data_IF_971771086318
#
_entry.id   IF_971771086318
#
_cell.length_a   1.000
_cell.length_b   1.000
_cell.length_c   1.000
_cell.angle_alpha   90.00
_cell.angle_beta   90.00
_cell.angle_gamma   90.00
#
_symmetry.space_group_name_H-M   'P 1'
#
loop_
_entity.id
_entity.type
_entity.pdbx_description
1 polymer ?
#
# COMPACT_ATOMS: atom_id res chain seq x y z
N UNK A 1 -17.57 -36.90 -7.89
CA UNK A 1 -17.37 -38.19 -8.28
C UNK A 1 -16.17 -38.36 -7.60
N UNK A 2 -15.97 -39.44 -6.33
CA UNK A 2 -14.78 -39.42 -6.05
C UNK A 2 -13.67 -40.39 -6.59
N UNK A 3 -12.18 -40.04 -6.41
CA UNK A 3 -11.40 -41.09 -6.84
C UNK A 3 -10.16 -40.73 -6.03
N UNK A 4 -10.10 -41.66 -4.83
CA UNK A 4 -8.50 -41.72 -3.84
C UNK A 4 -7.59 -42.64 -4.55
N UNK A 5 -6.62 -42.53 -4.39
CA UNK A 5 -5.19 -42.98 -4.62
C UNK A 5 -5.08 -44.64 -5.33
N UNK A 6 -4.17 -44.26 -5.99
CA UNK A 6 -2.72 -45.41 -5.65
C UNK A 6 -1.66 -44.82 -6.00
N UNK A 7 -0.53 -45.20 -5.64
CA UNK A 7 1.17 -45.36 -5.92
C UNK A 7 1.37 -46.55 -6.89
N UNK A 8 2.17 -45.71 -7.75
CA UNK A 8 3.33 -47.09 -8.51
C UNK A 8 4.61 -46.87 -7.78
N UNK A 9 5.14 -47.76 -7.39
CA UNK A 9 6.73 -48.06 -7.53
C UNK A 9 6.86 -48.90 -8.45
N UNK A 10 8.00 -48.31 -9.63
CA UNK A 10 8.34 -49.15 -10.35
C UNK A 10 10.29 -48.47 -10.26
N UNK A 11 10.81 -49.32 -9.97
CA UNK A 11 12.10 -49.44 -9.67
C UNK A 11 12.69 -50.04 -11.11
N UNK A 12 13.33 -49.64 -11.99
CA UNK A 12 14.68 -50.24 -12.93
C UNK A 12 15.86 -49.76 -13.49
N UNK A 13 16.43 -50.21 -13.52
CA UNK A 13 17.84 -50.29 -13.54
C UNK A 13 18.04 -50.06 -15.30
N UNK A 14 18.87 -49.45 -15.96
CA UNK A 14 19.70 -49.42 -16.81
C UNK A 14 20.14 -48.51 -17.38
N UNK A 15 21.48 -47.70 -17.80
CA UNK A 15 21.54 -46.51 -18.41
C UNK A 15 21.55 -46.47 -19.62
N UNK A 16 21.34 -45.08 -19.83
CA UNK A 16 21.67 -44.31 -21.32
C UNK A 16 22.05 -43.00 -20.60
N UNK A 17 23.14 -41.91 -20.53
CA UNK A 17 23.38 -40.88 -21.15
C UNK A 17 21.62 -40.09 -21.28
N UNK A 18 21.01 -39.14 -20.61
CA UNK A 18 20.14 -38.50 -21.13
C UNK A 18 20.39 -37.31 -20.25
N UNK A 19 20.80 -36.11 -20.97
CA UNK A 19 20.71 -35.03 -20.44
C UNK A 19 19.99 -34.72 -18.75
N UNK A 20 20.29 -34.09 -17.96
CA UNK A 20 20.01 -34.32 -16.45
C UNK A 20 19.78 -32.81 -16.53
N UNK A 21 18.28 -32.14 -17.55
CA UNK A 21 17.56 -31.17 -17.18
C UNK A 21 16.65 -31.18 -16.19
N UNK A 22 17.95 -30.66 -14.86
CA UNK A 22 17.27 -30.40 -13.60
C UNK A 22 16.22 -29.03 -13.89
N UNK A 23 15.16 -28.98 -14.21
CA UNK A 23 14.67 -28.04 -14.18
C UNK A 23 14.22 -27.49 -13.05
N UNK A 24 15.31 -26.90 -12.27
CA UNK A 24 15.28 -26.05 -10.96
C UNK A 24 13.65 -25.40 -10.83
N UNK A 25 12.66 -26.09 -10.57
CA UNK A 25 11.23 -24.95 -10.18
C UNK A 25 12.43 -23.83 -9.20
N UNK A 26 12.20 -22.50 -10.35
CA UNK A 26 12.62 -21.37 -9.91
C UNK A 26 11.53 -21.20 -8.89
N UNK A 27 11.31 -21.21 -7.69
CA UNK A 27 10.58 -20.70 -6.91
C UNK A 27 10.51 -19.38 -7.13
N UNK A 28 9.84 -18.54 -7.39
CA UNK A 28 9.48 -17.27 -8.04
C UNK A 28 8.99 -16.57 -6.12
N UNK A 29 10.27 -16.06 -6.12
CA UNK A 29 10.45 -15.40 -4.74
C UNK A 29 9.83 -14.05 -4.73
N UNK A 30 8.10 -14.20 -4.73
CA UNK A 30 7.75 -12.22 -5.22
C UNK A 30 8.51 -11.77 -4.02
N UNK A 31 9.02 -10.62 -4.85
CA UNK A 31 9.89 -9.52 -3.79
C UNK A 31 8.40 -9.48 -2.54
N UNK A 32 8.85 -9.13 -0.85
CA UNK A 32 8.11 -8.47 -0.18
C UNK A 32 7.40 -7.23 0.04
N UNK A 33 5.99 -7.27 -0.13
CA UNK A 33 4.54 -6.68 -0.05
C UNK A 33 5.83 -5.26 0.57
N UNK A 34 5.82 -3.72 -0.31
CA UNK A 34 5.88 -2.78 0.72
C UNK A 34 4.63 -1.95 1.61
N UNK A 35 5.35 -2.41 2.48
CA UNK A 35 4.37 -1.71 3.60
C UNK A 35 4.61 -0.78 4.51
N UNK A 36 3.92 0.17 5.02
CA UNK A 36 3.90 1.58 5.03
C UNK A 36 2.60 2.43 6.03
N UNK A 37 2.85 3.53 6.42
CA UNK A 37 1.70 4.28 7.61
C UNK A 37 0.95 4.83 6.35
N UNK A 38 -0.16 4.68 6.58
CA UNK A 38 -1.28 5.36 6.15
C UNK A 38 -0.86 6.88 5.67
N UNK A 39 -1.00 7.86 4.49
CA UNK A 39 -0.47 8.66 4.63
C UNK A 39 0.54 8.85 3.76
N UNK A 40 1.42 7.55 3.60
CA UNK A 40 2.83 7.30 3.08
C UNK A 40 2.46 6.95 1.73
N UNK A 41 3.54 8.04 0.28
CA UNK A 41 3.08 7.61 -0.95
C UNK A 41 4.03 6.25 -1.44
N UNK A 42 3.52 4.98 -1.91
CA UNK A 42 3.96 4.43 -2.49
C UNK A 42 3.64 4.05 -3.61
N UNK A 43 5.03 3.65 -4.54
CA UNK A 43 5.00 3.63 -6.48
C UNK A 43 4.78 2.09 -6.36
N UNK A 44 3.72 1.72 -7.09
CA UNK A 44 3.21 0.48 -7.93
C UNK A 44 4.43 0.77 -9.25
N UNK A 45 5.35 -0.08 -9.90
CA UNK A 45 6.11 -0.02 -10.98
C UNK A 45 5.37 -1.67 -12.04
N UNK A 46 4.67 -0.92 -12.73
CA UNK A 46 4.11 -2.33 -14.03
C UNK A 46 4.79 -1.73 -15.53
N UNK A 47 6.06 -2.84 -15.58
CA UNK A 47 6.67 -2.71 -16.51
C UNK A 47 7.33 -1.35 -17.25
N UNK A 48 6.46 -0.37 -18.12
CA UNK A 48 7.27 0.83 -18.26
C UNK A 48 6.53 1.81 -17.98
N UNK A 49 5.54 1.40 -17.36
CA UNK A 49 4.40 2.18 -16.51
C UNK A 49 4.45 2.38 -14.73
N UNK A 50 4.28 3.21 -14.60
CA UNK A 50 4.87 4.13 -12.51
C UNK A 50 3.66 4.46 -11.94
N UNK A 51 3.05 3.92 -11.31
CA UNK A 51 1.78 4.94 -10.72
C UNK A 51 2.78 5.29 -8.99
N UNK A 52 2.77 6.48 -8.35
CA UNK A 52 1.91 6.35 -7.16
C UNK A 52 0.66 6.73 -6.51
N UNK A 53 0.75 5.75 -5.49
CA UNK A 53 -0.50 5.64 -4.83
C UNK A 53 -0.76 6.08 -2.96
N UNK A 54 -1.39 6.90 -3.02
CA UNK A 54 -1.38 7.19 -1.69
C UNK A 54 -2.68 7.39 -0.72
N UNK A 55 -2.73 6.21 -0.15
CA UNK A 55 -4.21 5.72 1.05
C UNK A 55 -3.97 6.20 2.48
N UNK A 56 -5.06 6.91 3.02
CA UNK A 56 -4.92 7.70 3.81
C UNK A 56 -6.22 7.61 4.82
N UNK A 57 -6.87 7.70 6.20
CA UNK A 57 -7.95 7.82 6.56
C UNK A 57 -8.73 7.06 6.71
N UNK A 58 -8.78 5.79 6.62
CA UNK A 58 -9.37 4.72 6.95
C UNK A 58 -10.00 4.91 8.18
N UNK A 59 -11.12 4.81 7.94
CA UNK A 59 -12.72 4.98 9.25
C UNK A 59 -13.83 4.63 8.28
N UNK A 60 -14.66 3.94 9.19
CA UNK A 60 -16.79 4.09 9.14
C UNK A 60 -16.70 5.61 8.29
N UNK A 61 -17.64 4.96 7.76
CA UNK A 61 -18.62 6.23 6.86
C UNK A 61 -19.85 5.66 7.29
N UNK A 62 -20.53 6.88 6.96
CA UNK A 62 -21.97 7.34 7.24
C UNK A 62 -22.33 7.62 5.61
N UNK A 63 -21.55 7.37 4.41
CA UNK A 63 -22.27 8.15 3.11
C UNK A 63 -22.93 7.06 2.97
N UNK A 64 -24.61 7.38 1.90
CA UNK A 64 -25.05 6.17 1.18
C UNK A 64 -24.51 6.32 -0.07
N UNK A 65 -24.75 4.73 -0.74
CA UNK A 65 -24.14 4.07 -1.48
C UNK A 65 -25.61 4.23 -2.30
N UNK A 66 -26.17 5.23 -3.91
CA UNK A 66 -27.46 4.43 -4.45
C UNK A 66 -27.14 3.31 -4.90
N UNK A 67 -28.24 2.58 -4.64
CA UNK A 67 -28.30 0.95 -5.27
C UNK A 67 -26.77 -0.42 -4.47
N UNK A 68 -26.50 0.08 -3.79
CA UNK A 68 -25.87 -0.32 -2.47
C UNK A 68 -26.45 -0.96 -0.90
N UNK A 69 -26.69 -1.82 -0.30
CA UNK A 69 -27.17 -2.20 1.11
C UNK A 69 -26.08 -2.87 1.75
N UNK A 70 -25.04 -2.08 2.34
CA UNK A 70 -23.88 -2.63 3.33
C UNK A 70 -24.92 -3.84 4.36
N UNK A 71 -23.73 -4.99 3.91
CA UNK A 71 -24.10 -5.93 5.03
C UNK A 71 -24.00 -6.12 6.35
N UNK A 72 -22.33 -5.15 6.76
CA UNK A 72 -21.82 -4.94 7.40
C UNK A 72 -21.40 -3.20 8.11
N UNK A 73 -20.26 -2.50 8.45
CA UNK A 73 -20.39 -1.46 8.47
C UNK A 73 -19.70 -0.28 7.22
N UNK A 74 -20.23 0.42 6.77
CA UNK A 74 -19.27 1.10 5.95
C UNK A 74 -18.35 1.55 6.22
N UNK A 75 -16.88 1.56 5.45
CA UNK A 75 -15.53 2.03 5.36
C UNK A 75 -15.21 2.86 4.34
N UNK A 76 -14.68 4.06 4.71
CA UNK A 76 -13.55 4.52 3.83
C UNK A 76 -12.29 4.49 3.94
N UNK A 77 -11.89 4.89 2.74
CA UNK A 77 -10.02 5.34 2.78
C UNK A 77 -9.98 6.46 1.86
N UNK A 78 -9.42 7.47 1.90
CA UNK A 78 -9.31 8.41 1.32
C UNK A 78 -7.67 8.08 -0.17
N UNK A 79 -7.85 8.22 -1.46
CA UNK A 79 -6.85 7.76 -2.08
C UNK A 79 -6.45 8.98 -3.24
N UNK A 80 -5.11 9.11 -3.60
CA UNK A 80 -4.40 9.52 -4.32
C UNK A 80 -3.89 8.84 -5.43
N UNK A 81 -3.63 8.73 -6.90
CA UNK A 81 -3.27 7.72 -8.09
C UNK A 81 -2.43 8.68 -8.70
N UNK A 82 -1.28 9.41 -9.08
CA UNK A 82 -0.72 10.01 -9.73
C UNK A 82 0.20 8.96 -10.93
N UNK A 83 -0.12 9.40 -12.21
CA UNK A 83 0.80 8.77 -13.15
C UNK A 83 2.22 9.66 -13.13
N UNK A 84 3.55 9.10 -12.52
CA UNK A 84 4.86 9.16 -12.69
C UNK A 84 5.84 8.39 -14.16
N UNK A 85 5.07 7.57 -14.49
CA UNK A 85 5.96 7.47 -16.15
C UNK A 85 4.43 6.41 -16.90
N UNK A 86 4.38 7.13 -17.92
CA UNK A 86 3.38 6.41 -18.70
C UNK A 86 1.64 7.26 -18.37
N UNK A 87 0.77 6.33 -19.54
CA UNK A 87 -0.66 7.08 -19.11
C UNK A 87 -1.09 5.61 -18.13
N UNK A 88 -1.44 6.00 -16.94
CA UNK A 88 -2.09 4.93 -16.11
C UNK A 88 -3.21 4.98 -15.85
N UNK A 89 -3.57 3.67 -16.41
CA UNK A 89 -5.12 3.32 -15.79
C UNK A 89 -5.16 2.89 -14.21
N UNK A 90 -5.95 3.64 -13.38
CA UNK A 90 -6.01 2.85 -11.97
C UNK A 90 -6.85 1.69 -11.45
N UNK A 91 -6.48 0.83 -11.10
CA UNK A 91 -7.09 -0.48 -10.94
C UNK A 91 -8.03 -0.92 -9.56
N UNK A 92 -8.89 -0.22 -9.73
CA UNK A 92 -9.94 0.34 -8.83
C UNK A 92 -10.27 -0.81 -7.42
N UNK A 93 -10.45 -1.96 -8.25
CA UNK A 93 -10.60 -3.56 -7.44
C UNK A 93 -10.12 -3.95 -7.01
N UNK A 94 -8.12 -3.31 -7.32
CA UNK A 94 -7.11 -4.43 -6.74
C UNK A 94 -7.01 -3.77 -5.31
N UNK A 95 -7.59 -2.84 -4.76
CA UNK A 95 -8.03 -2.07 -3.21
C UNK A 95 -8.63 -3.36 -2.15
N UNK A 96 -8.40 -3.64 -1.02
CA UNK A 96 -8.61 -4.46 -0.17
C UNK A 96 -8.72 -3.92 1.23
N UNK A 97 -9.91 -3.66 1.81
CA UNK A 97 -9.53 -3.68 3.45
C UNK A 97 -8.75 -4.63 3.88
N UNK A 98 -8.07 -4.46 5.21
CA UNK A 98 -7.58 -5.85 5.71
C UNK A 98 -7.75 -5.81 7.17
N UNK A 99 -8.28 -6.69 7.91
CA UNK A 99 -8.41 -6.81 9.43
C UNK A 99 -7.39 -7.34 10.11
N UNK A 100 -7.23 -6.68 11.40
CA UNK A 100 -5.95 -7.48 12.03
C UNK A 100 -5.56 -9.15 12.20
N UNK A 101 -7.14 -9.73 11.91
CA UNK A 101 -7.00 -11.06 11.41
C UNK A 101 -6.33 -11.74 10.37
N UNK A 102 -6.19 -10.76 8.99
CA UNK A 102 -5.56 -10.67 7.86
C UNK A 102 -7.49 -11.51 7.12
N UNK A 103 -9.07 -10.85 8.02
CA UNK A 103 -9.85 -10.96 6.85
C UNK A 103 -9.77 -10.11 6.00
N UNK A 104 -9.80 -10.22 4.55
CA UNK A 104 -10.54 -9.45 3.63
C UNK A 104 -11.52 -8.51 3.01
N UNK A 105 -11.95 -7.02 3.00
CA UNK A 105 -12.97 -6.60 2.88
C UNK A 105 -12.59 -6.37 1.01
N UNK A 106 -13.41 -6.78 -0.07
CA UNK A 106 -12.90 -5.94 -1.44
C UNK A 106 -13.75 -4.10 -1.49
N UNK A 107 -13.05 -3.63 -1.71
CA UNK A 107 -14.02 -2.59 -2.70
C UNK A 107 -15.10 -2.66 -2.89
N UNK A 108 -16.10 -1.76 -3.04
CA UNK A 108 -17.14 -1.32 -3.27
C UNK A 108 -17.02 -0.84 -5.10
N UNK A 109 -16.65 -1.51 -5.42
CA UNK A 109 -16.58 -1.23 -7.49
C UNK A 109 -17.71 -1.24 -8.45
N UNK A 110 -18.92 -2.28 -7.72
CA UNK A 110 -20.04 -2.41 -8.91
C UNK A 110 -21.01 -1.90 -9.18
N UNK A 111 -21.09 -0.92 -8.03
CA UNK A 111 -22.21 0.52 -8.31
C UNK A 111 -21.28 1.83 -8.24
N UNK A 112 -21.64 2.77 -8.88
CA UNK A 112 -21.22 3.94 -8.79
C UNK A 112 -21.43 4.72 -7.32
N UNK A 113 -20.25 4.79 -6.13
CA UNK A 113 -19.91 5.31 -5.27
C UNK A 113 -19.57 6.76 -5.08
N UNK A 114 -20.39 7.60 -3.87
CA UNK A 114 -19.66 9.20 -3.84
C UNK A 114 -18.90 9.23 -3.61
N UNK A 115 -17.89 10.22 -4.94
CA UNK A 115 -16.65 10.98 -5.09
C UNK A 115 -15.30 9.75 -4.81
N UNK A 116 -15.77 7.98 -5.72
CA UNK A 116 -15.09 7.01 -5.94
C UNK A 116 -13.69 7.77 -6.91
N UNK A 117 -12.87 6.83 -6.80
CA UNK A 117 -11.75 7.29 -7.48
C UNK A 117 -12.21 6.83 -8.58
N UNK A 118 -11.74 7.63 -9.57
CA UNK A 118 -11.85 7.64 -11.25
C UNK A 118 -11.28 6.74 -12.23
N UNK A 119 -11.98 5.73 -12.61
CA UNK A 119 -11.06 4.60 -12.96
C UNK A 119 -10.78 4.97 -15.02
N UNK A 120 -10.90 6.68 -14.97
CA UNK A 120 -9.81 7.04 -16.16
C UNK A 120 -8.42 6.92 -16.26
N UNK A 121 -8.09 7.20 -17.59
CA UNK A 121 -6.78 6.79 -17.43
C UNK A 121 -5.65 8.18 -17.19
N UNK A 122 -5.06 8.08 -16.47
CA UNK A 122 -4.61 9.53 -16.17
C UNK A 122 -3.11 9.62 -16.41
N UNK A 123 -2.90 10.58 -17.98
CA UNK A 123 -1.57 11.28 -18.53
C UNK A 123 -0.66 11.28 -17.45
N UNK A 124 0.52 10.79 -18.16
CA UNK A 124 1.91 11.18 -17.67
C UNK A 124 2.19 12.41 -16.43
N UNK A 125 2.46 12.94 -15.35
CA UNK A 125 2.52 13.53 -14.13
C UNK A 125 1.22 14.21 -13.66
N UNK A 126 0.34 13.99 -14.14
CA UNK A 126 -0.96 13.96 -13.61
C UNK A 126 -1.41 13.41 -12.19
N UNK A 127 -2.77 13.51 -11.74
CA UNK A 127 -2.78 12.62 -10.71
C UNK A 127 -4.32 12.62 -10.40
N UNK A 128 -5.21 11.61 -10.03
CA UNK A 128 -6.81 11.29 -9.86
C UNK A 128 -6.79 10.94 -7.85
N UNK A 129 -7.76 11.69 -7.50
CA UNK A 129 -8.11 11.74 -6.15
C UNK A 129 -9.53 11.53 -5.95
N UNK A 130 -9.77 10.09 -4.54
CA UNK A 130 -11.04 9.84 -4.53
C UNK A 130 -11.23 9.23 -3.41
N UNK A 131 -12.16 8.16 -3.00
CA UNK A 131 -12.47 7.44 -2.11
C UNK A 131 -12.57 6.45 -2.37
N UNK A 132 -12.34 5.19 -1.33
CA UNK A 132 -12.47 3.99 -1.65
C UNK A 132 -13.18 3.44 -0.98
N UNK A 133 -14.39 2.56 -1.06
CA UNK A 133 -15.26 2.25 0.09
C UNK A 133 -15.44 0.63 0.31
N UNK A 134 -15.77 0.38 1.56
CA UNK A 134 -15.55 -0.95 1.67
C UNK A 134 -16.63 -1.60 2.41
N UNK A 135 -17.47 -2.64 2.89
CA UNK A 135 -18.36 -2.88 3.37
C UNK A 135 -17.82 -4.55 4.47
N UNK A 136 -17.41 -3.45 5.67
CA UNK A 136 -17.01 -4.77 6.78
C UNK A 136 -18.02 -5.59 7.68
N UNK A 137 -17.91 -6.89 7.65
CA UNK A 137 -18.77 -7.73 7.97
C UNK A 137 -17.57 -8.46 9.33
N UNK A 138 -17.01 -8.27 9.64
CA UNK A 138 -16.16 -8.21 10.86
C UNK A 138 -15.53 -7.50 10.95
N UNK A 139 -14.11 -8.00 11.90
CA UNK A 139 -13.55 -6.99 12.83
C UNK A 139 -12.83 -5.71 11.64
N UNK A 140 -12.81 -4.33 12.84
CA UNK A 140 -12.64 -3.21 11.48
C UNK A 140 -10.94 -3.52 10.71
N UNK A 141 -11.08 -2.82 9.71
CA UNK A 141 -9.76 -3.06 8.85
C UNK A 141 -8.78 -2.33 9.71
N UNK A 142 -7.83 -2.31 9.88
CA UNK A 142 -6.59 -1.56 10.27
C UNK A 142 -5.42 -1.14 9.43
N UNK A 143 -5.74 -1.90 7.63
CA UNK A 143 -4.96 -1.89 6.52
C UNK A 143 -6.23 -1.34 5.45
N UNK A 144 -5.19 -1.10 4.42
CA UNK A 144 -5.53 -1.20 3.18
C UNK A 144 -4.95 -1.58 1.52
N UNK A 145 -4.81 -2.69 1.00
CA UNK A 145 -3.92 -3.02 0.45
C UNK A 145 -4.14 -2.77 -1.27
N UNK A 146 -2.93 -3.17 -1.92
CA UNK A 146 -3.32 -3.14 -3.64
C UNK A 146 -2.49 -4.48 -3.79
N UNK A 147 -3.64 -5.42 -4.29
CA UNK A 147 -3.20 -6.63 -4.28
C UNK A 147 -3.47 -6.82 -5.83
N UNK A 148 -2.56 -7.07 -6.96
CA UNK A 148 -2.67 -7.37 -8.23
C UNK A 148 -3.07 -8.28 -9.02
N UNK A 149 -4.18 -8.89 -8.30
CA UNK A 149 -4.33 -10.23 -8.84
C UNK A 149 -3.99 -11.35 -7.91
N UNK A 150 -2.57 -11.52 -8.28
CA UNK A 150 -1.86 -12.84 -7.74
C UNK A 150 -1.02 -12.45 -6.44
N UNK A 151 -0.71 -11.54 -6.07
CA UNK A 151 -0.01 -10.45 -4.63
C UNK A 151 0.00 -9.91 -4.27
N UNK A 152 -0.07 -9.29 -2.66
CA UNK A 152 -0.33 -7.70 -2.20
C UNK A 152 1.63 -6.99 -2.58
N UNK A 153 0.69 -6.26 -3.34
CA UNK A 153 2.46 -5.41 -3.72
C UNK A 153 2.34 -3.71 -3.07
N UNK A 154 1.27 -3.35 -2.43
CA UNK A 154 0.99 -2.31 -1.49
C UNK A 154 0.39 -1.76 -0.70
N UNK A 155 0.99 -1.62 1.13
CA UNK A 155 0.17 -1.80 1.77
C UNK A 155 0.27 -0.93 2.74
N UNK A 156 -1.15 -0.43 2.88
CA UNK A 156 -0.65 0.69 4.02
C UNK A 156 -1.54 0.87 5.23
N UNK A 157 -1.41 0.48 6.31
CA UNK A 157 -1.28 0.06 7.91
C UNK A 157 -0.98 0.99 8.66
N UNK A 158 -2.54 0.99 9.92
CA UNK A 158 -2.13 1.79 10.89
C UNK A 158 -0.59 1.09 12.19
N UNK A 159 -0.67 -0.21 11.52
CA UNK A 159 0.45 -1.07 12.49
C UNK A 159 1.74 -0.91 12.02
N UNK A 160 2.00 -0.04 10.58
CA UNK A 160 3.37 -0.02 10.38
C UNK A 160 4.40 0.12 10.80
N UNK A 161 5.51 -0.13 11.18
CA UNK A 161 7.01 0.18 11.80
C UNK A 161 6.63 1.66 11.30
N UNK A 162 7.15 1.71 12.58
CA UNK A 162 7.06 3.87 12.72
C UNK A 162 8.01 4.78 11.70
N UNK A 163 7.44 4.59 10.47
CA UNK A 163 8.29 5.64 9.50
C UNK A 163 7.34 7.27 10.09
N UNK A 164 7.53 7.86 11.45
CA UNK A 164 7.18 8.62 11.75
C UNK A 164 8.06 9.94 11.48
N UNK A 165 7.57 11.03 10.85
CA UNK A 165 9.11 12.23 10.87
C UNK A 165 8.97 12.57 12.20
N UNK A 166 9.71 12.52 13.40
CA UNK A 166 9.71 12.71 14.69
C UNK A 166 8.65 14.05 14.97
N UNK A 167 7.94 14.38 15.43
CA UNK A 167 7.47 15.74 16.10
C UNK A 167 9.01 15.72 17.05
N UNK A 168 9.19 17.48 17.04
CA UNK A 168 10.05 17.83 18.07
C UNK A 168 9.61 17.61 19.78
N UNK A 169 10.72 16.85 20.00
CA UNK A 169 10.67 16.69 21.61
C UNK A 169 9.78 15.61 22.12
N UNK A 170 10.33 14.18 21.16
CA UNK A 170 10.40 13.17 22.05
C UNK A 170 11.53 11.96 21.44
N UNK A 171 11.99 11.38 22.87
CA UNK A 171 13.22 10.34 22.79
C UNK A 171 12.94 9.21 21.75
N UNK A 172 13.81 8.83 20.80
CA UNK A 172 13.51 7.20 20.15
C UNK A 172 13.82 6.46 20.85
N UNK A 173 12.83 5.16 20.87
CA UNK A 173 13.25 4.04 21.15
C UNK A 173 14.75 3.45 20.60
N UNK A 174 15.31 2.98 21.34
CA UNK A 174 16.67 2.79 20.68
C UNK A 174 16.83 1.28 19.43
N UNK A 175 16.97 1.11 18.60
CA UNK A 175 17.59 0.22 17.72
C UNK A 175 17.64 0.53 15.94
N UNK A 176 18.25 2.13 15.53
CA UNK A 176 18.87 2.00 14.52
C UNK A 176 20.41 3.23 14.60
N UNK A 177 21.61 3.31 14.29
CA UNK A 177 22.07 4.42 14.32
C UNK A 177 21.22 4.90 13.34
N UNK A 178 20.87 6.05 13.34
CA UNK A 178 20.45 7.22 11.92
C UNK A 178 22.39 8.16 11.47
N UNK A 179 21.75 7.56 10.25
CA UNK A 179 22.73 8.97 9.81
C UNK A 179 23.60 10.20 9.76
N UNK A 180 24.17 10.20 10.50
CA UNK A 180 24.71 11.99 10.78
C UNK A 180 23.68 13.10 10.52
N UNK A 181 23.41 13.53 10.83
CA UNK A 181 22.67 14.81 10.36
C UNK A 181 23.67 16.08 9.91
N UNK A 182 24.44 16.33 9.25
CA UNK A 182 24.98 17.57 9.33
C UNK A 182 24.05 18.84 9.87
N UNK A 183 25.17 19.26 10.72
CA UNK A 183 24.45 20.41 11.46
C UNK A 183 24.29 21.53 10.61
N UNK A 184 22.93 21.50 10.16
CA UNK A 184 22.41 23.36 10.11
C UNK A 184 23.14 24.39 10.26
N UNK A 185 23.65 25.09 9.09
CA UNK A 185 24.48 26.50 9.23
C UNK A 185 23.84 27.62 10.49
N UNK A 186 24.88 27.95 11.37
CA UNK A 186 23.99 28.63 12.48
C UNK A 186 24.03 30.16 11.58
N UNK A 187 22.44 30.94 11.58
CA UNK A 187 22.25 31.93 11.48
C UNK A 187 23.18 32.77 12.41
N UNK A 188 23.62 33.95 12.06
CA UNK A 188 25.02 34.88 13.08
C UNK A 188 23.67 35.62 13.95
N UNK A 189 23.94 35.31 15.06
CA UNK A 189 23.17 36.29 16.28
C UNK A 189 24.21 37.80 16.10
N UNK A 190 23.38 38.30 16.61
CA UNK A 190 23.66 40.48 16.31
C UNK A 190 24.46 40.60 17.96
N UNK A 191 25.68 41.30 17.66
CA UNK A 191 26.59 41.74 18.58
C UNK A 191 25.96 42.34 19.71
N UNK A 192 26.36 42.17 20.90
CA UNK A 192 25.90 43.06 21.53
C UNK A 192 26.55 44.35 21.67
N UNK A 193 24.88 44.83 22.26
CA UNK A 193 25.01 46.36 21.64
C UNK A 193 23.94 46.83 20.88
N UNK A 194 23.41 46.15 19.74
CA UNK A 194 22.19 46.50 19.26
C UNK A 194 21.06 46.35 19.66
N UNK A 195 20.19 47.51 19.98
CA UNK A 195 18.69 47.07 20.09
C UNK A 195 17.68 46.69 19.88
N UNK A 196 17.21 45.54 19.85
CA UNK A 196 15.93 44.71 19.54
C UNK A 196 14.87 45.42 18.78
N UNK A 197 15.06 44.35 17.47
CA UNK A 197 13.91 44.91 16.29
C UNK A 197 12.59 44.64 16.83
N UNK A 198 11.45 45.52 16.25
CA UNK A 198 10.15 45.18 16.94
C UNK A 198 9.19 43.95 16.45
N UNK A 199 8.69 43.46 17.56
CA UNK A 199 7.93 42.15 17.25
C UNK A 199 6.67 42.36 16.26
N UNK A 200 6.37 42.16 15.07
CA UNK A 200 5.15 41.93 14.35
C UNK A 200 4.34 40.94 15.11
N UNK A 201 2.83 41.19 14.95
CA UNK A 201 1.66 40.51 15.87
C UNK A 201 1.18 39.43 14.51
#
# INVERSE_FOLDING_TARGET
MKFTMSAVKGAVAAGAIAAASVFAATTASAAPPNIQGFGTSQQLVDGPLTTTYTVSNLQPSNASIPGYTPKGTLYQADVTARSDAGVVTPMVNDFIARGPNGQNYRVIDKVQVPNGLNPAPIPQGAESTGVLYFDVTGAPPNGVVYNDGMQDVLIWTSNAPANQPGTANQPGTANQPGTANEPGAPTPSPAPGAPPAPAHA
#
